data_IF_676216269955
#
_entry.id   IF_676216269955
#
_cell.length_a   1.000
_cell.length_b   1.000
_cell.length_c   1.000
_cell.angle_alpha   90.00
_cell.angle_beta   90.00
_cell.angle_gamma   90.00
#
_symmetry.space_group_name_H-M   'P 1'
#
loop_
_entity.id
_entity.type
_entity.pdbx_description
1 polymer ?
#
# COMPACT_ATOMS: atom_id res chain seq x y z
N UNK A 1 2.74 -56.48 -9.19
CA UNK A 1 2.47 -55.25 -7.53
C UNK A 1 2.20 -55.87 -7.03
N UNK A 2 2.69 -56.24 -5.69
CA UNK A 2 1.73 -57.07 -4.39
C UNK A 2 0.75 -55.94 -3.76
N UNK A 3 -0.46 -56.72 -3.06
CA UNK A 3 -1.43 -55.89 -2.45
C UNK A 3 -0.70 -54.82 -1.79
N UNK A 4 0.21 -54.86 -1.18
CA UNK A 4 1.27 -54.73 0.24
C UNK A 4 1.84 -53.13 -0.63
N UNK A 5 2.19 -53.41 -1.50
CA UNK A 5 2.89 -51.83 -2.50
C UNK A 5 1.73 -50.91 -3.52
N UNK A 6 0.56 -51.84 -3.41
CA UNK A 6 -0.54 -50.86 -4.23
C UNK A 6 -1.23 -50.14 -2.49
N UNK A 7 -1.20 -50.51 -1.39
CA UNK A 7 -1.48 -50.02 -0.68
C UNK A 7 -0.23 -48.40 0.06
N UNK A 8 0.99 -49.13 -0.33
CA UNK A 8 1.81 -48.08 0.04
C UNK A 8 1.79 -46.84 -0.86
N UNK A 9 1.46 -46.85 -2.30
CA UNK A 9 0.96 -46.12 -3.10
C UNK A 9 -0.29 -45.08 -2.73
N UNK A 10 -1.17 -45.75 -2.36
CA UNK A 10 -2.30 -45.18 -1.90
C UNK A 10 -2.47 -43.91 -0.30
N UNK A 11 -1.71 -44.50 0.19
CA UNK A 11 -1.37 -43.64 1.14
C UNK A 11 -0.40 -43.03 1.53
N UNK A 12 0.53 -42.98 0.17
CA UNK A 12 1.10 -41.52 -0.33
C UNK A 12 0.90 -40.75 -1.14
N UNK A 13 -0.73 -41.06 -2.11
CA UNK A 13 -0.83 -40.44 -2.87
C UNK A 13 -1.82 -39.18 -2.22
N UNK A 14 -2.26 -39.58 -0.81
CA UNK A 14 -3.76 -39.20 0.02
C UNK A 14 -2.96 -37.94 0.81
N UNK A 15 -1.92 -37.40 0.59
CA UNK A 15 -0.67 -36.11 1.05
C UNK A 15 -0.93 -34.73 0.81
N UNK A 16 -1.53 -35.15 -0.39
CA UNK A 16 -1.00 -33.39 -1.60
C UNK A 16 -2.09 -32.60 -1.66
N UNK A 17 -3.30 -32.60 -0.59
CA UNK A 17 -4.43 -31.46 -1.15
C UNK A 17 -4.58 -30.64 0.35
N UNK A 18 -3.82 -29.86 0.80
CA UNK A 18 -4.60 -28.52 0.63
C UNK A 18 -3.00 -27.32 1.23
N UNK A 19 -2.39 -26.69 0.02
CA UNK A 19 -2.31 -25.84 0.13
C UNK A 19 -2.92 -24.25 0.43
N UNK A 20 -3.30 -23.68 1.46
CA UNK A 20 -4.38 -22.56 1.43
C UNK A 20 -3.94 -21.83 2.45
N UNK A 21 -3.91 -20.54 2.17
CA UNK A 21 -3.85 -19.42 3.35
C UNK A 21 -4.72 -20.10 4.30
N UNK A 22 -4.70 -19.71 6.04
CA UNK A 22 -5.25 -19.28 7.17
C UNK A 22 -6.32 -18.63 7.66
N UNK A 23 -7.79 -18.79 6.67
CA UNK A 23 -8.68 -17.89 7.07
C UNK A 23 -9.35 -18.03 8.29
N UNK A 24 -9.62 -16.99 8.83
CA UNK A 24 -10.41 -16.86 10.46
C UNK A 24 -11.24 -15.52 10.12
N UNK A 25 -12.71 -15.97 10.55
CA UNK A 25 -13.75 -15.20 10.53
C UNK A 25 -14.29 -15.21 11.76
N UNK A 26 -14.56 -14.03 12.37
CA UNK A 26 -15.26 -14.34 13.92
C UNK A 26 -16.64 -13.18 13.66
N UNK A 27 -18.12 -13.80 13.36
CA UNK A 27 -19.37 -13.00 13.27
C UNK A 27 -19.16 -12.33 15.03
N UNK A 28 -19.64 -11.18 15.19
CA UNK A 28 -20.25 -11.00 16.89
C UNK A 28 -21.20 -10.28 16.68
N UNK A 29 -21.98 -10.37 15.72
CA UNK A 29 -24.17 -10.02 15.62
C UNK A 29 -24.79 -10.62 14.85
N UNK A 30 -25.52 -11.39 15.37
CA UNK A 30 -26.68 -12.25 14.45
C UNK A 30 -28.10 -11.55 14.38
N UNK A 31 -28.13 -10.34 14.05
CA UNK A 31 -29.09 -9.75 13.62
C UNK A 31 -29.33 -9.97 12.17
N UNK A 32 -30.43 -10.27 11.72
CA UNK A 32 -31.25 -10.74 10.84
C UNK A 32 -30.76 -9.49 9.51
N UNK A 33 -30.14 -9.47 8.45
CA UNK A 33 -29.60 -8.27 8.00
C UNK A 33 -30.55 -8.57 6.42
N UNK A 34 -31.30 -7.47 5.81
CA UNK A 34 -31.36 -7.32 4.40
C UNK A 34 -30.33 -7.69 3.64
N UNK A 35 -30.70 -8.30 2.48
CA UNK A 35 -29.79 -8.41 1.00
C UNK A 35 -29.55 -7.16 1.07
N UNK A 36 -27.55 -7.31 0.70
CA UNK A 36 -27.36 -5.48 0.15
C UNK A 36 -27.79 -5.61 -1.43
N UNK A 37 -28.14 -4.74 -1.98
CA UNK A 37 -28.84 -4.51 -3.40
C UNK A 37 -27.55 -4.80 -4.76
N UNK A 38 -26.49 -3.95 -4.00
CA UNK A 38 -24.87 -4.36 -4.61
C UNK A 38 -23.87 -4.96 -3.63
N UNK A 39 -23.49 -6.04 -4.64
CA UNK A 39 -22.34 -7.26 -4.20
C UNK A 39 -20.88 -6.67 -4.05
N UNK A 40 -20.30 -5.45 -4.61
CA UNK A 40 -19.48 -4.51 -3.97
C UNK A 40 -18.86 -4.30 -2.75
N UNK A 41 -17.58 -4.43 -2.61
CA UNK A 41 -17.16 -4.15 -1.62
C UNK A 41 -15.74 -3.61 -0.89
N UNK A 42 -16.22 -2.14 -0.45
CA UNK A 42 -15.19 -1.43 -0.20
C UNK A 42 -13.91 -1.40 0.65
N UNK A 43 -12.86 -1.27 0.88
CA UNK A 43 -11.31 -1.28 1.13
C UNK A 43 -11.28 0.00 1.91
N UNK A 44 -11.64 0.17 2.97
CA UNK A 44 -10.63 1.17 3.62
C UNK A 44 -9.98 1.15 4.72
N UNK A 45 -8.80 2.23 4.67
CA UNK A 45 -7.48 2.37 5.67
C UNK A 45 -7.53 3.13 6.81
N UNK A 46 -8.69 4.11 7.02
CA UNK A 46 -9.25 5.41 7.84
C UNK A 46 -10.45 4.97 8.16
N UNK A 47 -10.19 4.55 9.47
CA UNK A 47 -11.87 4.83 10.36
C UNK A 47 -12.88 5.86 10.53
N UNK A 48 -12.07 6.83 9.61
CA UNK A 48 -12.65 8.03 9.61
C UNK A 48 -13.41 8.04 8.51
N UNK A 49 -12.93 7.09 7.17
CA UNK A 49 -13.63 6.91 6.06
C UNK A 49 -15.13 5.82 6.08
N UNK A 50 -15.07 5.50 7.25
CA UNK A 50 -16.61 4.68 7.60
C UNK A 50 -17.57 5.26 7.66
N UNK A 51 -18.51 5.25 7.04
CA UNK A 51 -19.98 5.64 6.57
C UNK A 51 -20.65 5.69 7.58
N UNK A 52 -21.74 7.01 8.36
CA UNK A 52 -22.12 6.57 9.05
C UNK A 52 -23.35 5.52 9.24
N UNK A 53 -23.94 4.84 10.20
CA UNK A 53 -24.70 4.04 10.17
C UNK A 53 -23.90 2.18 10.35
N UNK A 54 -22.83 2.85 9.82
CA UNK A 54 -22.07 1.12 9.25
C UNK A 54 -22.13 0.30 10.45
N UNK A 55 -22.39 -0.88 10.93
CA UNK A 55 -22.74 -1.72 11.79
C UNK A 55 -21.62 -2.62 11.35
N UNK A 56 -20.59 -2.72 12.68
CA UNK A 56 -19.35 -4.27 12.57
C UNK A 56 -20.51 -5.31 12.73
N UNK A 57 -20.00 -6.40 11.86
CA UNK A 57 -20.79 -7.97 11.54
C UNK A 57 -19.70 -8.80 12.19
N UNK A 58 -18.71 -8.18 12.38
CA UNK A 58 -17.28 -9.36 12.48
C UNK A 58 -15.63 -8.55 12.24
N UNK A 59 -15.23 -9.51 12.02
CA UNK A 59 -13.42 -9.81 12.18
C UNK A 59 -12.73 -11.16 11.65
N UNK A 60 -12.15 -10.02 10.34
CA UNK A 60 -11.45 -10.88 9.19
C UNK A 60 -9.89 -11.48 9.65
N UNK A 61 -9.54 -12.27 9.65
CA UNK A 61 -7.99 -12.02 9.59
C UNK A 61 -7.50 -13.74 8.79
N UNK A 62 -6.54 -13.10 7.92
CA UNK A 62 -6.14 -13.87 7.03
C UNK A 62 -4.60 -13.87 7.39
N UNK A 63 -4.20 -15.38 7.48
CA UNK A 63 -2.67 -15.59 8.25
C UNK A 63 -1.99 -16.72 6.85
N UNK A 64 -0.43 -16.78 7.25
CA UNK A 64 0.09 -17.83 6.72
C UNK A 64 0.05 -18.90 7.62
N UNK A 65 -0.41 -20.69 6.72
CA UNK A 65 -0.37 -21.58 7.21
C UNK A 65 0.90 -22.31 7.20
N UNK A 66 2.09 -21.85 6.90
CA UNK A 66 3.18 -22.59 6.91
C UNK A 66 3.41 -23.32 5.08
N UNK A 67 2.40 -23.53 4.52
CA UNK A 67 2.61 -24.05 3.15
C UNK A 67 1.84 -23.38 2.31
N UNK A 68 1.51 -22.38 2.52
CA UNK A 68 0.31 -21.49 1.20
C UNK A 68 1.41 -20.81 0.06
N UNK A 69 1.03 -21.47 -0.89
CA UNK A 69 1.39 -20.77 -2.23
C UNK A 69 0.28 -19.51 -2.88
N UNK A 70 -0.22 -19.29 -2.52
CA UNK A 70 -1.59 -17.94 -2.77
C UNK A 70 -1.51 -17.27 -1.43
N UNK A 71 -0.43 -16.28 -1.64
CA UNK A 71 -0.80 -15.28 -0.37
C UNK A 71 -0.11 -14.36 -0.79
N UNK A 72 -0.41 -13.66 -2.21
CA UNK A 72 0.19 -12.56 -3.02
C UNK A 72 -0.71 -11.04 -2.34
N UNK A 73 -0.73 -10.30 -2.32
CA UNK A 73 -1.35 -8.79 -1.57
C UNK A 73 -2.61 -9.29 -2.18
N UNK A 74 -2.80 -9.51 -3.58
CA UNK A 74 -4.09 -9.76 -4.34
C UNK A 74 -4.70 -10.62 -3.76
N UNK A 75 -3.89 -11.86 -3.44
CA UNK A 75 -4.93 -12.91 -2.88
C UNK A 75 -5.62 -12.88 -1.92
N UNK A 76 -5.12 -12.23 -0.73
CA UNK A 76 -5.38 -11.85 0.31
C UNK A 76 -6.43 -10.62 0.55
N UNK A 77 -6.32 -9.77 -0.25
CA UNK A 77 -7.74 -8.96 -0.52
C UNK A 77 -8.85 -9.67 -0.92
N UNK A 78 -8.72 -10.43 -2.00
CA UNK A 78 -9.67 -10.99 -3.02
C UNK A 78 -10.51 -12.25 -1.90
N UNK A 79 -9.42 -13.18 -1.01
CA UNK A 79 -9.84 -13.97 -0.23
C UNK A 79 -10.94 -13.02 1.32
N UNK A 80 -10.38 -11.67 1.78
CA UNK A 80 -10.96 -10.86 2.32
C UNK A 80 -12.45 -10.38 1.80
N UNK A 81 -12.39 -9.55 0.28
CA UNK A 81 -13.75 -9.57 -0.18
C UNK A 81 -14.64 -10.60 0.03
N UNK A 82 -13.90 -11.56 -0.81
CA UNK A 82 -15.22 -12.94 -0.98
C UNK A 82 -15.48 -13.04 0.82
N UNK A 83 -15.02 -13.20 1.81
CA UNK A 83 -15.71 -13.28 3.12
C UNK A 83 -16.49 -12.15 3.48
N UNK A 84 -16.39 -10.83 2.83
CA UNK A 84 -17.18 -10.11 3.46
C UNK A 84 -18.20 -10.46 2.48
N UNK A 85 -18.29 -10.36 1.26
CA UNK A 85 -19.43 -11.03 0.26
C UNK A 85 -20.61 -11.73 0.97
N UNK A 86 -19.84 -13.42 1.27
CA UNK A 86 -20.39 -14.41 1.92
C UNK A 86 -20.99 -13.71 3.32
N UNK A 87 -20.29 -12.97 3.82
CA UNK A 87 -21.38 -12.70 5.62
C UNK A 87 -22.20 -11.65 5.14
N UNK A 88 -22.76 -11.29 4.26
CA UNK A 88 -23.57 -9.88 3.31
C UNK A 88 -22.75 -9.02 4.26
N UNK A 89 -21.63 -8.28 3.72
CA UNK A 89 -20.62 -7.23 4.16
C UNK A 89 -20.25 -6.21 2.73
N UNK A 90 -20.54 -5.41 2.94
CA UNK A 90 -19.97 -4.48 1.73
C UNK A 90 -19.10 -3.18 2.08
N UNK A 91 -18.47 -3.49 3.38
CA UNK A 91 -16.87 -2.67 3.99
C UNK A 91 -16.00 -3.43 4.83
N UNK A 92 -14.85 -3.58 4.06
CA UNK A 92 -14.02 -4.26 5.08
C UNK A 92 -13.17 -2.53 5.47
N UNK A 93 -12.76 -2.69 6.80
CA UNK A 93 -11.88 -1.69 7.17
C UNK A 93 -10.44 -2.49 7.60
N UNK A 94 -9.32 -2.24 6.78
CA UNK A 94 -8.15 -3.00 7.22
C UNK A 94 -7.46 -2.90 8.28
N UNK A 95 -7.49 -3.62 9.14
CA UNK A 95 -6.46 -2.57 10.86
C UNK A 95 -4.98 -2.81 10.61
N UNK A 96 -5.08 -3.91 10.00
CA UNK A 96 -3.30 -4.43 9.35
C UNK A 96 -2.85 -4.89 8.44
N UNK A 97 -2.01 -4.75 7.72
CA UNK A 97 -1.60 -5.52 6.35
C UNK A 97 -0.23 -5.66 6.39
N UNK A 98 -0.07 -6.54 6.76
CA UNK A 98 1.97 -7.76 6.88
C UNK A 98 2.09 -8.00 5.98
N UNK A 99 3.51 -7.20 5.39
CA UNK A 99 4.01 -7.50 4.36
C UNK A 99 4.41 -8.98 4.61
N UNK A 100 5.27 -9.84 4.02
CA UNK A 100 6.23 -10.88 4.16
C UNK A 100 7.26 -10.62 4.82
N UNK A 101 8.23 -11.30 5.60
CA UNK A 101 9.37 -10.88 6.35
C UNK A 101 9.99 -12.17 6.75
N UNK A 102 11.18 -11.96 7.41
CA UNK A 102 11.80 -13.60 7.54
C UNK A 102 10.96 -14.32 8.57
N UNK A 103 10.18 -14.43 8.66
CA UNK A 103 9.02 -15.21 10.00
C UNK A 103 7.47 -15.74 8.92
N UNK A 104 7.85 -15.19 7.77
CA UNK A 104 6.31 -15.78 6.61
C UNK A 104 6.71 -14.90 5.59
N UNK A 105 6.51 -15.84 4.52
CA UNK A 105 6.79 -15.75 2.80
C UNK A 105 5.03 -14.62 2.63
N UNK A 106 4.16 -15.25 3.50
CA UNK A 106 2.94 -14.25 2.54
C UNK A 106 2.66 -13.32 3.32
N UNK A 107 1.77 -12.29 2.88
CA UNK A 107 1.03 -11.14 3.34
C UNK A 107 0.04 -11.76 4.40
N UNK A 108 -0.44 -11.44 5.20
CA UNK A 108 -1.21 -11.09 6.65
C UNK A 108 -1.83 -9.89 6.27
N UNK A 109 -3.48 -10.05 6.70
CA UNK A 109 -4.44 -9.15 7.31
C UNK A 109 -5.19 -9.55 8.30
N UNK A 110 -5.72 -8.05 9.06
CA UNK A 110 -6.41 -8.32 10.05
C UNK A 110 -6.87 -6.98 9.59
N UNK A 111 -8.54 -7.22 10.08
CA UNK A 111 -10.03 -6.46 9.60
C UNK A 111 -11.06 -6.79 10.27
N UNK A 112 -11.60 -5.43 10.00
CA UNK A 112 -13.27 -5.58 10.59
C UNK A 112 -13.99 -5.56 8.79
N UNK A 113 -14.92 -6.23 9.80
CA UNK A 113 -16.31 -6.00 8.55
C UNK A 113 -17.32 -5.10 8.63
N UNK A 114 -18.34 -4.50 8.01
CA UNK A 114 -19.25 -3.95 8.33
C UNK A 114 -20.29 -3.56 7.47
N UNK A 115 -21.42 -3.73 7.86
CA UNK A 115 -22.75 -3.52 6.79
C UNK A 115 -23.15 -2.67 7.10
N UNK A 116 -23.78 -1.62 5.99
CA UNK A 116 -24.18 -0.31 5.76
C UNK A 116 -25.33 -0.24 4.57
N UNK A 117 -26.42 -0.37 4.79
CA UNK A 117 -27.46 -0.03 3.69
C UNK A 117 -27.86 1.27 3.53
N UNK A 118 -27.48 2.43 3.81
CA UNK A 118 -27.78 3.48 4.00
C UNK A 118 -27.14 4.09 2.61
N UNK A 119 -28.10 5.48 2.22
CA UNK A 119 -27.49 6.03 1.36
C UNK A 119 -26.24 6.69 1.38
N UNK A 120 -25.47 6.62 2.47
CA UNK A 120 -24.47 7.39 2.63
C UNK A 120 -23.31 6.75 1.91
N UNK A 121 -23.64 5.31 1.74
CA UNK A 121 -23.00 4.46 0.68
C UNK A 121 -22.48 4.98 -0.73
N UNK A 122 -23.36 5.80 -1.28
CA UNK A 122 -22.93 6.40 -2.69
C UNK A 122 -21.81 7.45 -2.51
N UNK A 123 -21.82 7.65 -0.83
CA UNK A 123 -20.23 8.54 -1.42
C UNK A 123 -19.12 7.65 -1.37
N UNK A 124 -19.27 6.90 -0.87
CA UNK A 124 -18.13 5.61 -0.71
C UNK A 124 -17.67 5.47 -2.07
N UNK A 125 -19.26 5.02 -3.09
CA UNK A 125 -19.34 4.92 -4.43
C UNK A 125 -18.59 6.13 -5.11
N UNK A 126 -18.52 7.03 -5.03
CA UNK A 126 -18.40 7.64 -5.62
C UNK A 126 -17.01 7.96 -5.60
N UNK A 127 -16.52 7.70 -4.60
CA UNK A 127 -14.93 8.10 -3.63
C UNK A 127 -13.89 6.98 -4.38
N UNK A 128 -14.79 5.59 -4.73
CA UNK A 128 -14.03 4.36 -5.18
C UNK A 128 -13.62 4.15 -6.87
N UNK A 129 -14.36 4.82 -7.08
CA UNK A 129 -14.97 5.03 -8.70
C UNK A 129 -13.08 5.46 -8.98
N UNK A 130 -12.48 6.28 -8.50
CA UNK A 130 -11.12 6.84 -8.62
C UNK A 130 -11.80 8.13 -10.01
N UNK A 131 -13.27 8.50 -9.73
CA UNK A 131 -13.59 9.74 -10.61
C UNK A 131 -13.03 11.08 -9.74
N UNK A 132 -12.71 11.98 -9.99
CA UNK A 132 -12.36 13.27 -9.84
C UNK A 132 -13.69 14.26 -10.21
N UNK A 133 -13.49 14.06 -11.51
CA UNK A 133 -14.16 15.15 -12.45
C UNK A 133 -14.77 14.11 -13.81
N UNK A 134 -16.02 13.88 -13.80
CA UNK A 134 -16.38 13.22 -15.60
C UNK A 134 -16.15 13.97 -16.34
N UNK A 135 -16.05 15.31 -16.10
CA UNK A 135 -16.10 16.08 -17.20
C UNK A 135 -14.90 16.88 -17.65
N UNK A 136 -13.39 16.26 -16.57
CA UNK A 136 -12.34 16.41 -16.94
C UNK A 136 -11.73 15.86 -18.57
N UNK A 137 -11.07 17.12 -19.17
CA UNK A 137 -10.83 16.31 -20.62
C UNK A 137 -9.27 15.77 -20.45
N UNK A 138 -8.59 15.33 -18.97
CA UNK A 138 -7.51 14.48 -18.68
C UNK A 138 -7.72 13.62 -17.19
N UNK A 139 -6.83 12.66 -17.14
CA UNK A 139 -6.79 12.11 -16.19
C UNK A 139 -5.88 12.64 -14.79
N UNK A 140 -5.56 12.26 -13.50
CA UNK A 140 -4.55 12.70 -12.58
C UNK A 140 -3.94 11.47 -12.25
N UNK A 141 -2.54 10.81 -12.27
CA UNK A 141 -1.56 10.20 -12.34
C UNK A 141 -0.80 10.63 -11.07
N UNK A 142 -0.74 9.92 -9.89
CA UNK A 142 -0.13 10.40 -8.63
C UNK A 142 1.22 9.19 -8.59
N UNK A 143 2.30 9.77 -8.74
CA UNK A 143 2.95 8.99 -8.67
C UNK A 143 4.17 9.16 -7.15
N UNK A 144 3.94 7.87 -6.44
CA UNK A 144 4.36 7.96 -4.91
C UNK A 144 5.44 7.17 -4.61
N UNK A 145 6.85 7.56 -4.34
CA UNK A 145 7.82 7.04 -4.35
C UNK A 145 8.21 6.71 -2.86
N UNK A 146 8.10 5.37 -2.17
CA UNK A 146 8.44 5.15 -0.62
C UNK A 146 9.63 3.71 -0.93
N UNK A 147 10.49 3.95 -0.29
CA UNK A 147 11.40 2.78 0.65
C UNK A 147 10.46 1.50 0.87
N UNK A 148 10.95 0.20 0.75
CA UNK A 148 10.62 -0.92 1.50
C UNK A 148 12.19 -1.05 2.14
N UNK A 149 12.23 -0.85 3.92
CA UNK A 149 13.32 -1.39 4.21
C UNK A 149 12.97 -2.73 5.50
N UNK A 150 13.71 -3.88 5.10
CA UNK A 150 13.16 -5.01 5.85
C UNK A 150 13.22 -4.17 7.44
N UNK A 151 11.83 -5.01 7.76
CA UNK A 151 11.42 -4.70 9.19
C UNK A 151 12.47 -4.20 10.44
N UNK A 152 12.58 -3.93 10.88
CA UNK A 152 13.41 -3.24 12.33
C UNK A 152 14.47 -1.94 12.10
N UNK A 153 14.59 -1.70 10.88
CA UNK A 153 15.65 -0.27 10.82
C UNK A 153 14.46 0.95 10.63
N UNK A 154 14.27 1.20 11.69
CA UNK A 154 14.06 2.74 12.29
C UNK A 154 14.12 4.10 11.50
N UNK A 155 13.37 4.63 11.21
CA UNK A 155 13.26 5.99 10.67
C UNK A 155 14.23 7.21 10.72
N UNK A 156 15.62 7.12 11.55
CA UNK A 156 16.43 7.26 12.18
C UNK A 156 18.19 7.48 11.14
N UNK A 157 18.06 7.41 9.75
CA UNK A 157 19.15 8.02 9.22
C UNK A 157 18.62 9.22 8.51
N UNK A 158 18.42 10.17 9.06
CA UNK A 158 18.43 11.81 8.95
C UNK A 158 19.86 12.05 8.19
N UNK A 159 20.21 12.00 7.04
CA UNK A 159 21.24 12.68 6.84
C UNK A 159 21.93 11.40 5.35
N UNK A 160 21.73 10.84 4.81
CA UNK A 160 22.06 10.14 3.71
C UNK A 160 20.98 10.16 2.54
N UNK A 161 21.31 10.74 1.06
CA UNK A 161 20.54 11.01 -0.34
C UNK A 161 20.21 9.80 -0.30
N UNK A 162 18.63 9.61 -0.41
CA UNK A 162 17.67 9.14 -1.31
C UNK A 162 17.98 8.76 -2.44
N UNK A 163 17.76 7.47 -2.87
CA UNK A 163 17.37 7.27 -4.50
C UNK A 163 17.23 8.44 -5.50
N UNK A 164 17.86 8.35 -6.19
CA UNK A 164 16.73 8.59 -7.56
C UNK A 164 16.19 7.89 -8.19
N UNK A 165 14.93 7.75 -9.08
CA UNK A 165 14.98 6.72 -9.94
C UNK A 165 13.92 7.01 -11.00
N UNK A 166 14.71 6.71 -12.61
CA UNK A 166 13.96 7.10 -13.49
C UNK A 166 12.66 6.37 -13.83
N UNK A 167 11.66 7.21 -14.16
CA UNK A 167 10.04 7.07 -14.65
C UNK A 167 9.90 7.64 -15.79
N UNK A 168 9.84 6.00 -16.80
CA UNK A 168 9.58 6.22 -18.18
C UNK A 168 7.46 6.47 -18.18
N UNK A 169 7.06 7.55 -19.14
CA UNK A 169 5.85 7.13 -18.92
C UNK A 169 5.07 7.80 -20.30
N UNK A 170 4.19 7.34 -20.95
CA UNK A 170 3.73 8.02 -22.61
C UNK A 170 4.66 8.79 -23.53
N UNK A 171 6.69 8.16 -23.47
CA UNK A 171 7.69 9.05 -24.04
C UNK A 171 7.79 9.84 -23.03
N UNK A 172 6.99 10.30 -22.10
CA UNK A 172 7.99 11.28 -20.73
C UNK A 172 8.83 10.81 -19.96
N UNK A 173 9.82 10.92 -19.68
CA UNK A 173 11.07 10.42 -18.74
C UNK A 173 10.96 11.62 -17.58
N UNK A 174 11.29 11.17 -16.47
CA UNK A 174 11.20 12.03 -14.95
C UNK A 174 12.00 11.53 -14.01
N UNK A 175 12.60 12.14 -13.26
CA UNK A 175 13.17 11.39 -11.95
C UNK A 175 12.18 11.91 -10.87
N UNK A 176 12.30 10.40 -9.97
CA UNK A 176 11.17 10.84 -8.47
C UNK A 176 12.41 10.31 -7.38
N UNK A 177 12.41 10.94 -6.79
CA UNK A 177 13.32 10.50 -5.22
C UNK A 177 12.36 10.03 -4.13
N UNK A 178 13.58 9.06 -3.54
CA UNK A 178 12.38 8.48 -2.40
C UNK A 178 11.72 9.51 -1.51
N UNK A 179 10.65 8.90 -1.16
CA UNK A 179 9.79 10.01 0.10
C UNK A 179 9.33 11.02 -0.90
N UNK A 180 9.01 10.62 -1.99
CA UNK A 180 8.24 12.51 -2.75
C UNK A 180 7.67 11.54 -3.52
N UNK A 181 6.14 12.99 -4.02
CA UNK A 181 5.31 12.57 -4.41
C UNK A 181 5.22 13.40 -6.02
N UNK A 182 5.40 12.76 -7.11
CA UNK A 182 5.41 13.52 -8.36
C UNK A 182 3.45 12.96 -8.86
N UNK A 183 2.87 14.64 -9.54
CA UNK A 183 1.14 14.30 -9.87
C UNK A 183 1.67 14.93 -11.19
N UNK A 184 1.03 14.44 -12.22
CA UNK A 184 0.95 14.81 -13.59
C UNK A 184 -0.07 14.68 -14.00
N UNK A 185 -0.76 15.18 -15.11
CA UNK A 185 -1.90 15.51 -15.84
C UNK A 185 -1.62 14.22 -17.00
N UNK A 186 -2.58 13.66 -17.46
CA UNK A 186 -2.36 13.00 -18.30
C UNK A 186 -3.91 12.85 -19.48
N UNK A 187 -3.23 13.70 -20.68
CA UNK A 187 -4.35 13.79 -21.90
C UNK A 187 -4.52 13.02 -22.47
N UNK A 188 -4.26 11.97 -22.35
CA UNK A 188 -4.51 10.72 -23.12
C UNK A 188 -4.56 9.60 -22.65
N UNK A 189 -5.79 8.97 -22.93
CA UNK A 189 -6.79 8.03 -22.52
C UNK A 189 -5.84 6.66 -23.10
N UNK A 190 -6.12 5.39 -22.91
CA UNK A 190 -6.02 4.27 -23.35
C UNK A 190 -5.20 2.96 -22.21
N UNK A 191 -4.73 1.91 -22.60
CA UNK A 191 -3.81 1.08 -21.88
C UNK A 191 -2.16 2.02 -21.92
N UNK A 192 -1.55 2.78 -20.68
CA UNK A 192 -0.57 3.16 -20.73
C UNK A 192 0.41 2.80 -19.46
N UNK A 193 1.42 1.78 -20.38
CA UNK A 193 2.51 1.49 -19.88
C UNK A 193 3.59 2.60 -18.98
N UNK A 194 4.08 2.31 -17.97
CA UNK A 194 4.72 3.16 -16.85
C UNK A 194 5.79 1.99 -16.66
N UNK A 195 7.44 2.55 -16.81
CA UNK A 195 8.41 1.52 -16.60
C UNK A 195 9.00 2.70 -15.23
N UNK A 196 9.75 2.01 -14.38
CA UNK A 196 10.74 2.93 -13.21
C UNK A 196 12.17 2.09 -13.14
N UNK A 197 12.84 2.46 -13.29
CA UNK A 197 14.34 2.06 -13.53
C UNK A 197 15.28 2.51 -12.53
N UNK A 198 15.85 1.42 -11.59
CA UNK A 198 17.36 1.67 -10.97
C UNK A 198 18.30 1.63 -11.69
N UNK A 199 19.59 1.66 -11.44
CA UNK A 199 20.79 1.46 -11.68
C UNK A 199 20.86 -0.43 -12.42
N UNK A 200 20.04 -1.11 -11.37
CA UNK A 200 20.28 -2.82 -11.77
C UNK A 200 19.30 -3.41 -12.16
N UNK A 201 18.01 -2.80 -12.13
CA UNK A 201 16.59 -3.36 -12.30
C UNK A 201 15.51 -2.68 -12.61
N UNK A 202 14.82 -3.17 -14.04
CA UNK A 202 13.72 -2.10 -13.70
C UNK A 202 12.11 -3.06 -13.10
N UNK A 203 10.66 -2.19 -13.27
CA UNK A 203 10.12 -2.40 -13.37
C UNK A 203 9.04 -1.55 -14.24
N UNK A 204 7.80 -2.34 -14.39
CA UNK A 204 6.89 -2.01 -14.99
C UNK A 204 5.18 -2.18 -13.99
N UNK A 205 4.29 -1.19 -14.81
CA UNK A 205 3.16 -1.20 -14.86
C UNK A 205 2.03 -1.04 -15.32
N UNK A 206 0.65 -1.40 -16.17
CA UNK A 206 0.06 -0.87 -17.58
C UNK A 206 -1.40 -0.65 -16.93
N UNK A 207 -2.14 0.35 -16.92
CA UNK A 207 -3.05 1.05 -16.54
C UNK A 207 -3.88 1.42 -17.47
N UNK A 208 -4.93 0.99 -17.55
CA UNK A 208 -6.31 1.87 -18.34
C UNK A 208 -6.56 3.16 -18.26
N UNK A 209 -6.25 3.85 -18.51
CA UNK A 209 -6.19 5.52 -18.49
C UNK A 209 -7.64 5.83 -18.99
N UNK A 210 -8.56 6.53 -18.03
CA UNK A 210 -9.82 7.53 -18.34
C UNK A 210 -9.36 9.06 -17.86
N UNK A 211 -9.87 9.55 -18.81
CA UNK A 211 -10.99 10.99 -18.23
C UNK A 211 -11.28 10.94 -17.19
N UNK A 212 -10.82 12.36 -16.42
CA UNK A 212 -11.67 12.07 -15.07
C UNK A 212 -11.57 11.62 -13.99
N UNK A 213 -10.38 10.23 -13.73
CA UNK A 213 -10.26 9.08 -13.21
C UNK A 213 -8.55 10.04 -12.36
N UNK A 214 -8.38 9.70 -11.25
CA UNK A 214 -7.18 9.91 -10.21
C UNK A 214 -6.72 8.82 -9.97
N UNK A 215 -5.46 8.39 -10.44
CA UNK A 215 -4.62 7.11 -10.32
C UNK A 215 -3.46 7.24 -9.65
N UNK A 216 -2.98 6.18 -8.34
CA UNK A 216 -2.08 6.24 -7.60
C UNK A 216 -0.98 5.14 -7.84
N UNK A 217 0.15 4.94 -8.25
CA UNK A 217 1.17 4.61 -8.65
C UNK A 217 2.23 4.39 -7.63
N UNK A 218 2.73 3.30 -6.80
CA UNK A 218 3.73 3.53 -5.82
C UNK A 218 4.77 2.86 -6.79
N UNK A 219 6.41 3.82 -6.15
CA UNK A 219 7.29 3.05 -7.00
C UNK A 219 7.95 3.08 -5.67
N UNK A 220 8.09 1.58 -5.04
CA UNK A 220 8.74 0.83 -3.97
C UNK A 220 10.24 0.50 -4.66
N UNK A 221 11.21 0.70 -3.37
CA UNK A 221 12.40 0.21 -4.14
C UNK A 221 12.74 -0.75 -3.10
N UNK A 222 13.13 -2.04 -3.37
CA UNK A 222 14.02 -2.81 -2.13
C UNK A 222 15.30 -3.41 -2.58
N UNK A 223 15.83 -2.94 -1.06
CA UNK A 223 17.60 -3.54 -0.63
C UNK A 223 17.93 -4.82 -0.85
N UNK A 224 17.20 -5.90 -0.59
CA UNK A 224 17.39 -7.20 -0.33
C UNK A 224 18.23 -7.64 -1.94
N UNK A 225 19.50 -7.52 -2.06
CA UNK A 225 20.17 -7.90 -3.02
C UNK A 225 19.94 -7.59 -4.19
N UNK A 226 20.34 -6.23 -4.38
CA UNK A 226 20.05 -4.70 -5.10
C UNK A 226 18.99 -4.22 -5.77
N UNK A 227 18.89 -2.53 -5.70
CA UNK A 227 17.78 -2.10 -5.95
C UNK A 227 16.90 -2.35 -6.94
N UNK A 228 15.79 -3.42 -6.78
CA UNK A 228 14.78 -3.39 -7.44
C UNK A 228 13.69 -2.76 -7.38
N UNK A 229 12.95 -1.91 -8.26
CA UNK A 229 12.10 -0.76 -8.74
C UNK A 229 10.67 -1.70 -8.82
N UNK A 230 9.64 -1.95 -7.97
CA UNK A 230 8.59 -1.94 -7.86
C UNK A 230 7.52 -1.02 -8.39
N UNK A 231 6.76 -1.16 -9.62
CA UNK A 231 5.48 -0.37 -9.89
C UNK A 231 3.94 -0.74 -9.52
N UNK A 232 3.16 -0.20 -8.90
CA UNK A 232 1.68 -0.71 -8.82
C UNK A 232 1.47 0.17 -8.71
N UNK A 233 0.16 -0.31 -9.07
CA UNK A 233 -1.26 0.64 -9.19
C UNK A 233 -1.85 0.52 -7.70
N UNK A 234 -2.68 1.40 -6.98
CA UNK A 234 -3.04 1.28 -5.56
C UNK A 234 -4.70 2.04 -5.71
N UNK A 235 -5.87 1.45 -4.41
CA UNK A 235 -6.66 2.28 -4.93
C UNK A 235 -6.30 3.54 -4.07
N UNK A 236 -7.52 4.46 -4.68
CA UNK A 236 -7.12 5.81 -3.49
C UNK A 236 -7.48 5.92 -2.77
N UNK A 237 -8.07 5.12 -1.88
CA UNK A 237 -8.05 5.51 -0.57
C UNK A 237 -6.70 5.04 -0.16
N UNK A 238 -5.72 3.89 -0.59
CA UNK A 238 -4.92 3.40 -0.22
C UNK A 238 -3.54 4.83 -0.60
N UNK A 239 -3.77 5.33 -2.02
CA UNK A 239 -3.09 6.03 -2.24
C UNK A 239 -3.31 7.29 -2.03
N UNK A 240 -3.96 8.24 -1.17
CA UNK A 240 -4.74 9.40 -0.41
C UNK A 240 -3.55 8.91 1.11
N UNK A 241 -4.15 8.06 1.47
CA UNK A 241 -3.65 7.58 2.70
C UNK A 241 -1.74 8.06 2.78
N UNK A 242 -1.13 7.36 1.96
CA UNK A 242 0.21 6.94 1.60
C UNK A 242 0.93 8.46 1.10
N UNK A 243 0.10 9.05 0.25
CA UNK A 243 0.33 10.98 -0.17
C UNK A 243 0.34 11.74 1.14
N UNK A 244 -0.48 11.57 2.21
CA UNK A 244 0.01 12.17 3.17
C UNK A 244 0.78 11.77 4.00
N UNK A 245 1.04 10.55 4.35
CA UNK A 245 1.93 10.46 5.11
C UNK A 245 3.40 10.47 4.44
N UNK A 246 3.87 10.12 2.94
CA UNK A 246 4.59 11.28 2.26
C UNK A 246 5.14 12.39 2.89
N UNK A 247 3.90 13.00 2.45
CA UNK A 247 4.18 14.74 3.31
C UNK A 247 4.62 15.11 4.35
N UNK A 248 3.80 14.39 5.25
CA UNK A 248 4.38 14.57 6.15
C UNK A 248 5.76 14.34 6.44
N UNK A 249 6.28 13.08 6.04
CA UNK A 249 7.75 12.69 6.36
C UNK A 249 8.37 14.03 5.89
N UNK A 250 8.05 14.72 4.88
CA UNK A 250 8.84 15.46 3.56
C UNK A 250 8.85 16.80 4.64
N UNK A 251 7.80 17.37 5.47
CA UNK A 251 7.68 18.17 6.92
C UNK A 251 8.37 18.11 7.56
N UNK A 252 8.42 17.30 8.32
CA UNK A 252 9.44 16.53 9.10
C UNK A 252 11.21 16.43 8.86
N UNK A 253 11.33 16.06 7.39
CA UNK A 253 12.73 16.47 6.95
C UNK A 253 13.30 17.60 6.71
N UNK A 254 12.14 18.51 6.35
CA UNK A 254 12.93 19.76 6.09
C UNK A 254 12.80 20.93 7.65
N UNK A 255 12.32 20.35 8.54
CA UNK A 255 12.42 21.36 9.62
C UNK A 255 13.54 20.55 10.51
N UNK A 256 14.08 19.39 10.26
CA UNK A 256 15.20 18.91 10.65
C UNK A 256 16.40 19.32 10.19
N UNK A 257 16.30 19.54 8.48
CA UNK A 257 17.51 20.58 8.03
C UNK A 257 17.73 21.38 8.45
N UNK A 258 16.23 22.60 8.19
CA UNK A 258 16.59 24.24 9.33
C UNK A 258 17.13 23.79 10.55
N UNK A 259 16.61 22.96 11.29
CA UNK A 259 17.25 22.69 12.66
C UNK A 259 18.96 22.70 12.79
N UNK A 260 19.11 21.97 12.02
CA UNK A 260 20.82 21.50 11.63
C UNK A 260 21.44 22.79 11.07
N UNK A 261 21.01 23.57 9.90
CA UNK A 261 21.19 24.54 9.24
C UNK A 261 21.34 25.87 10.68
N UNK A 262 20.49 25.98 11.88
CA UNK A 262 20.76 27.21 12.59
C UNK A 262 21.77 26.23 13.73
N UNK A 263 21.48 25.42 14.28
CA UNK A 263 23.04 24.79 15.13
C UNK A 263 23.95 25.18 14.36
N UNK A 264 24.37 24.79 13.16
CA UNK A 264 25.76 24.89 12.72
C UNK A 264 26.24 26.32 12.52
N UNK A 265 25.25 27.47 12.01
CA UNK A 265 25.63 28.92 12.31
C UNK A 265 25.83 29.56 13.70
N UNK A 266 25.16 28.88 14.63
CA UNK A 266 25.41 28.85 16.40
C UNK A 266 26.51 28.47 16.58
N UNK A 267 26.70 27.28 16.18
CA UNK A 267 28.45 27.00 16.26
C UNK A 267 29.39 28.07 15.85
N UNK A 268 28.98 28.15 14.86
CA UNK A 268 30.16 29.21 13.73
C UNK A 268 30.14 30.34 14.74
N UNK A 269 28.87 31.12 14.98
CA UNK A 269 29.10 32.19 15.83
C UNK A 269 29.67 32.43 17.48
N UNK A 270 29.62 31.51 18.08
CA UNK A 270 30.23 30.87 19.75
C UNK A 270 31.85 30.33 19.20
N UNK A 271 32.44 29.95 17.98
CA UNK A 271 33.41 30.00 17.58
C UNK A 271 34.36 31.24 17.38
N UNK A 272 33.54 32.11 16.68
CA UNK A 272 34.02 33.63 16.40
C UNK A 272 34.19 34.20 17.98
N UNK A 273 32.93 34.12 18.50
CA UNK A 273 33.09 35.09 19.95
C UNK A 273 34.57 34.16 20.73
N UNK A 274 34.32 33.12 21.22
CA UNK A 274 35.53 32.37 21.97
C UNK A 274 37.41 33.07 20.94
N UNK A 275 37.12 33.27 19.77
CA UNK A 275 38.56 33.36 18.96
C UNK A 275 38.64 34.83 19.59
N UNK A 276 37.75 36.22 19.54
CA UNK A 276 37.63 37.46 19.58
C UNK A 276 38.04 37.54 21.68
N UNK A 277 37.25 36.97 22.05
CA UNK A 277 37.73 37.22 23.20
C UNK A 277 39.16 36.49 23.80
N UNK A 278 40.22 35.59 22.98
CA UNK A 278 41.44 35.23 23.31
C UNK A 278 42.47 36.23 22.97
N UNK A 279 41.90 37.09 21.45
CA UNK A 279 42.41 38.27 20.83
C UNK A 279 43.21 39.36 21.83
N UNK A 280 41.76 40.06 22.95
CA UNK A 280 41.58 40.44 23.64
C UNK A 280 42.58 40.28 25.70
N UNK A 281 43.27 39.63 25.07
CA UNK A 281 43.91 38.88 26.46
C UNK A 281 45.33 38.62 25.85
#
# INVERSE_FOLDING_TARGET
MNKNQLIGVLILSLSLVSCGTSLKTNLTNNYEREKLTNDEVFIIYDETELPKESKEIGSIKIGDSGFSTKCSKEEVLNDAINTAKTNNSNIIFIDELKEPNFHSSCYRLEGRIFYNNSENMNELWAKSNNVFDENADYAIVHFLCKEEKPSGLTYMKAGLVGGTYKVSYNNEKFKISEYSVITKKVLKEGLTEISGSSYTRRGEVEIDIKHGHEYFITITTHTNMGTRVVLEEISKPEGLKLKKDIETILKQIEETKLQRQKEKEQRKLERQKRRALRKNQ
#
